data_IF_044620306443
#
_entry.id   IF_044620306443
#
_cell.length_a   1.000
_cell.length_b   1.000
_cell.length_c   1.000
_cell.angle_alpha   90.00
_cell.angle_beta   90.00
_cell.angle_gamma   90.00
#
_symmetry.space_group_name_H-M   'P 1'
#
loop_
_entity.id
_entity.type
_entity.pdbx_description
1 polymer ?
#
# COMPACT_ATOMS: atom_id res chain seq x y z
N UNK A 1 -13.53 -31.77 57.80
CA UNK A 1 -13.31 -30.87 56.60
C UNK A 1 -13.14 -31.55 55.20
N UNK A 2 -13.59 -31.28 54.07
CA UNK A 2 -13.87 -31.69 52.96
C UNK A 2 -13.74 -31.05 51.81
N UNK A 3 -12.17 -31.53 51.13
CA UNK A 3 -11.89 -30.52 50.32
C UNK A 3 -12.60 -31.54 48.31
N UNK A 4 -13.28 -30.86 47.96
CA UNK A 4 -13.51 -31.29 46.25
C UNK A 4 -12.65 -30.75 45.40
N UNK A 5 -12.22 -31.68 44.26
CA UNK A 5 -10.92 -30.92 43.36
C UNK A 5 -11.40 -30.67 42.37
N UNK A 6 -11.74 -29.49 41.81
CA UNK A 6 -11.90 -28.47 40.50
C UNK A 6 -10.93 -29.23 39.23
N UNK A 7 -11.78 -30.02 38.51
CA UNK A 7 -11.43 -30.46 37.41
C UNK A 7 -12.47 -30.51 36.76
N UNK A 8 -12.71 -28.89 36.13
CA UNK A 8 -13.63 -28.89 35.19
C UNK A 8 -13.48 -27.38 34.21
N UNK A 9 -12.26 -27.08 34.07
CA UNK A 9 -11.54 -25.68 33.14
C UNK A 9 -11.04 -25.92 31.82
N UNK A 10 -10.41 -27.13 31.55
CA UNK A 10 -10.10 -27.85 30.27
C UNK A 10 -10.34 -27.94 28.92
N UNK A 11 -11.68 -28.27 28.97
CA UNK A 11 -12.25 -28.72 27.71
C UNK A 11 -13.22 -27.21 26.81
N UNK A 12 -13.16 -26.08 27.34
CA UNK A 12 -13.98 -24.58 27.02
C UNK A 12 -12.94 -23.87 25.63
N UNK A 13 -11.47 -24.23 26.01
CA UNK A 13 -11.24 -23.69 25.15
C UNK A 13 -10.69 -24.06 23.61
N UNK A 14 -10.99 -25.88 23.76
CA UNK A 14 -10.75 -26.14 22.19
C UNK A 14 -11.95 -25.27 21.01
N UNK A 15 -13.55 -24.76 21.78
CA UNK A 15 -14.55 -24.45 21.18
C UNK A 15 -14.41 -23.47 20.06
N UNK A 16 -13.36 -22.62 20.38
CA UNK A 16 -13.50 -21.20 20.31
C UNK A 16 -12.53 -20.95 18.69
N UNK A 17 -11.73 -21.95 18.68
CA UNK A 17 -11.20 -21.93 16.86
C UNK A 17 -11.81 -22.57 15.81
N UNK A 18 -13.11 -22.87 16.45
CA UNK A 18 -13.91 -23.17 14.92
C UNK A 18 -14.82 -21.82 14.51
N UNK A 19 -14.85 -20.66 14.99
CA UNK A 19 -14.96 -19.37 14.48
C UNK A 19 -14.16 -18.98 13.95
N UNK A 20 -12.77 -19.07 13.56
CA UNK A 20 -12.32 -18.68 12.20
C UNK A 20 -13.02 -18.40 11.22
N UNK A 21 -13.48 -16.84 10.82
CA UNK A 21 -14.15 -16.85 9.43
C UNK A 21 -12.89 -17.13 8.51
N UNK A 22 -13.50 -18.09 7.78
CA UNK A 22 -12.85 -18.66 6.47
C UNK A 22 -12.13 -17.61 5.94
N UNK A 23 -10.98 -18.10 5.69
CA UNK A 23 -9.97 -17.24 4.94
C UNK A 23 -10.01 -17.53 3.59
N UNK A 24 -10.96 -16.48 3.35
CA UNK A 24 -11.10 -17.17 1.91
C UNK A 24 -9.94 -16.09 0.71
N UNK A 25 -9.51 -17.03 0.01
CA UNK A 25 -8.29 -16.91 -0.72
C UNK A 25 -8.87 -15.49 -1.28
N UNK A 26 -8.16 -14.06 -0.96
CA UNK A 26 -8.13 -12.92 -1.81
C UNK A 26 -7.87 -13.51 -3.08
N UNK A 27 -8.55 -13.45 -3.63
CA UNK A 27 -7.59 -13.39 -5.43
C UNK A 27 -6.84 -11.97 -5.57
N UNK A 28 -6.13 -11.89 -6.55
CA UNK A 28 -4.94 -10.84 -6.76
C UNK A 28 -5.95 -10.30 -7.50
N UNK A 29 -6.16 -9.36 -7.31
CA UNK A 29 -6.80 -8.04 -8.28
C UNK A 29 -6.54 -7.87 -9.71
N UNK A 30 -6.89 -8.43 -10.33
CA UNK A 30 -6.43 -8.21 -12.10
C UNK A 30 -6.21 -6.24 -12.79
N UNK A 31 -5.03 -6.19 -13.16
CA UNK A 31 -5.00 -5.06 -13.93
C UNK A 31 -5.67 -4.56 -14.32
N UNK A 32 -6.70 -5.17 -15.39
CA UNK A 32 -7.81 -4.55 -16.09
C UNK A 32 -8.88 -4.39 -14.84
N UNK A 33 -9.25 -5.25 -13.89
CA UNK A 33 -10.30 -5.26 -13.14
C UNK A 33 -10.26 -4.13 -12.16
N UNK A 34 -8.85 -3.55 -11.97
CA UNK A 34 -8.60 -2.33 -11.43
C UNK A 34 -8.45 -1.21 -12.02
N UNK A 35 -8.40 -1.17 -13.21
CA UNK A 35 -7.89 -0.17 -14.14
C UNK A 35 -9.90 0.15 -14.20
N UNK A 36 -10.55 -0.65 -14.84
CA UNK A 36 -12.11 -0.97 -14.93
C UNK A 36 -12.83 0.18 -13.31
N UNK A 37 -12.78 -0.36 -12.55
CA UNK A 37 -12.70 -0.12 -10.82
C UNK A 37 -12.47 1.41 -10.76
N UNK A 38 -11.23 1.75 -11.31
CA UNK A 38 -10.91 3.30 -11.12
C UNK A 38 -11.56 4.05 -11.89
N UNK A 39 -11.77 3.50 -13.40
CA UNK A 39 -12.60 4.38 -14.24
C UNK A 39 -13.98 4.28 -13.98
N UNK A 40 -14.70 3.08 -13.13
CA UNK A 40 -16.12 3.35 -12.96
C UNK A 40 -15.97 4.39 -11.50
N UNK A 41 -15.35 4.35 -10.79
CA UNK A 41 -14.95 5.31 -9.31
C UNK A 41 -14.86 6.84 -9.97
N UNK A 42 -14.51 7.37 -11.22
CA UNK A 42 -14.05 8.52 -11.90
C UNK A 42 -15.49 8.86 -12.46
N UNK A 43 -16.41 8.36 -12.94
CA UNK A 43 -18.07 8.45 -13.37
C UNK A 43 -18.90 8.77 -12.45
N UNK A 44 -18.28 8.69 -11.06
CA UNK A 44 -19.60 8.74 -10.23
C UNK A 44 -20.12 7.71 -9.45
N UNK A 45 -19.51 6.25 -10.01
CA UNK A 45 -19.89 5.17 -9.39
C UNK A 45 -19.34 4.98 -7.93
N UNK A 46 -19.79 5.24 -7.11
CA UNK A 46 -19.45 4.92 -5.70
C UNK A 46 -19.63 3.81 -5.07
N UNK A 47 -20.70 2.59 -6.14
CA UNK A 47 -21.03 1.22 -5.58
C UNK A 47 -19.25 0.64 -5.83
N UNK A 48 -19.62 -0.80 -4.78
CA UNK A 48 -18.50 -1.50 -4.32
C UNK A 48 -17.40 -1.81 -5.63
N UNK A 49 -17.50 -1.64 -7.07
CA UNK A 49 -16.24 -1.22 -7.95
C UNK A 49 -15.39 -0.45 -7.63
N UNK A 50 -16.00 0.89 -7.51
CA UNK A 50 -15.31 2.53 -6.97
C UNK A 50 -14.44 2.25 -5.73
N UNK A 51 -15.24 1.57 -4.46
CA UNK A 51 -14.49 1.80 -3.58
C UNK A 51 -13.41 0.58 -3.57
N UNK A 52 -13.30 -0.72 -4.45
CA UNK A 52 -12.50 -1.22 -4.73
C UNK A 52 -11.02 -0.89 -5.42
N UNK A 53 -11.16 0.28 -6.26
CA UNK A 53 -10.32 0.75 -6.88
C UNK A 53 -9.10 1.82 -5.13
N UNK A 54 -9.97 2.55 -4.77
CA UNK A 54 -9.47 3.69 -3.78
C UNK A 54 -8.84 2.96 -2.20
N UNK A 55 -9.60 1.29 -2.05
CA UNK A 55 -9.01 0.52 -1.28
C UNK A 55 -7.77 -0.41 -1.80
N UNK A 56 -7.59 -0.61 -2.89
CA UNK A 56 -6.21 -0.80 -3.27
C UNK A 56 -5.23 0.28 -3.71
N UNK A 57 -5.63 1.31 -3.76
CA UNK A 57 -4.31 2.13 -3.85
C UNK A 57 -3.66 3.19 -2.37
N UNK A 58 -5.17 2.95 -1.61
CA UNK A 58 -4.36 3.20 -0.38
C UNK A 58 -3.68 2.19 0.98
N UNK A 59 -4.41 0.54 0.10
CA UNK A 59 -3.08 -0.28 0.94
C UNK A 59 -2.40 -0.79 0.24
N UNK A 60 -2.17 -0.44 -0.92
CA UNK A 60 -0.44 -0.49 -1.71
C UNK A 60 0.38 0.45 -1.17
N UNK A 61 -0.37 1.94 -1.41
CA UNK A 61 0.77 3.27 -0.53
C UNK A 61 0.67 2.92 0.66
N UNK A 62 0.17 1.98 1.44
CA UNK A 62 0.45 2.17 3.05
C UNK A 62 1.75 0.56 3.21
N UNK A 63 1.79 -0.17 2.12
CA UNK A 63 2.59 -1.63 2.03
C UNK A 63 3.67 -1.00 1.03
N UNK A 64 3.65 -0.20 0.38
CA UNK A 64 5.26 0.18 -0.30
C UNK A 64 5.70 1.03 0.42
N UNK A 65 7.04 0.99 1.36
CA UNK A 65 7.46 2.29 1.92
C UNK A 65 8.78 2.50 0.84
N UNK A 66 8.21 2.74 -0.31
CA UNK A 66 8.95 3.36 -1.51
C UNK A 66 8.07 4.58 -1.97
N UNK A 67 6.70 5.17 -1.11
CA UNK A 67 6.44 6.51 -1.56
C UNK A 67 6.54 7.23 0.01
N UNK A 68 7.27 8.30 -0.58
CA UNK A 68 8.07 8.92 1.10
C UNK A 68 7.50 10.58 0.30
N UNK A 69 7.13 11.18 1.70
CA UNK A 69 6.47 12.60 0.96
C UNK A 69 7.76 13.24 0.50
N UNK A 70 7.91 14.12 -0.74
CA UNK A 70 8.80 14.83 -0.66
C UNK A 70 9.74 15.53 0.05
N UNK A 71 8.38 16.51 0.75
CA UNK A 71 8.95 17.60 1.97
C UNK A 71 9.99 16.41 3.17
N UNK A 72 9.39 15.32 3.45
CA UNK A 72 9.98 14.76 4.09
C UNK A 72 11.51 13.94 3.80
N UNK A 73 12.23 14.53 2.64
CA UNK A 73 13.11 14.14 2.15
C UNK A 73 14.36 14.86 2.66
N UNK A 74 15.23 14.30 3.34
CA UNK A 74 16.64 14.89 3.85
C UNK A 74 16.93 15.74 2.46
N UNK A 75 17.59 17.37 3.00
CA UNK A 75 17.92 17.95 1.60
C UNK A 75 19.43 17.05 1.19
N UNK A 76 19.50 17.67 0.17
CA UNK A 76 20.95 16.90 -0.84
C UNK A 76 22.38 17.40 0.25
N UNK A 77 22.69 18.72 0.72
CA UNK A 77 23.34 18.66 2.03
C UNK A 77 23.30 17.55 3.00
N UNK A 78 22.21 17.15 3.36
CA UNK A 78 21.93 16.49 4.85
C UNK A 78 22.21 15.30 4.26
N UNK A 79 21.49 14.43 3.03
CA UNK A 79 22.09 13.15 2.60
C UNK A 79 23.62 13.07 2.29
N UNK A 80 24.37 13.87 1.69
CA UNK A 80 26.08 13.88 1.36
C UNK A 80 26.58 13.93 2.81
N UNK A 81 26.15 14.91 4.20
CA UNK A 81 26.67 14.71 5.43
C UNK A 81 26.20 12.88 5.81
N UNK A 82 25.31 12.57 5.90
CA UNK A 82 24.86 11.33 6.64
C UNK A 82 25.13 10.28 5.68
N UNK A 83 26.07 10.20 4.60
CA UNK A 83 26.62 9.17 3.65
C UNK A 83 28.24 9.30 4.05
N UNK A 84 28.83 10.71 4.59
CA UNK A 84 29.98 10.46 4.76
C UNK A 84 30.37 10.35 6.44
N UNK A 85 29.20 10.47 7.22
CA UNK A 85 29.44 10.20 8.62
C UNK A 85 29.37 9.34 9.19
N UNK A 86 28.82 7.70 8.53
CA UNK A 86 28.86 6.43 8.98
C UNK A 86 27.84 6.29 9.68
N UNK A 87 26.68 7.01 10.09
CA UNK A 87 25.87 7.14 11.36
C UNK A 87 24.70 6.41 11.02
N UNK A 88 24.36 5.55 11.88
CA UNK A 88 24.13 4.72 11.74
C UNK A 88 22.35 5.20 11.74
N UNK A 89 21.44 5.40 10.59
CA UNK A 89 20.21 5.94 10.34
C UNK A 89 19.27 5.36 10.90
N UNK A 90 18.30 5.79 11.13
CA UNK A 90 17.03 5.02 11.53
C UNK A 90 16.35 4.41 10.65
N UNK A 91 15.63 3.38 10.44
CA UNK A 91 15.12 2.62 9.89
C UNK A 91 14.12 3.34 8.38
N UNK A 92 13.21 4.75 9.58
CA UNK A 92 12.49 5.52 9.22
C UNK A 92 13.97 6.51 7.66
N UNK A 93 14.21 6.88 8.19
CA UNK A 93 15.46 7.46 7.26
C UNK A 93 16.40 7.21 6.66
N UNK A 94 16.50 5.56 6.30
CA UNK A 94 17.20 4.80 5.40
C UNK A 94 16.21 5.00 4.35
N UNK A 95 14.74 4.42 4.66
CA UNK A 95 13.74 4.25 3.95
C UNK A 95 13.33 5.65 2.62
N UNK A 96 13.25 6.53 3.48
CA UNK A 96 13.35 7.79 3.06
C UNK A 96 14.30 8.64 1.69
N UNK A 97 15.99 7.81 2.19
CA UNK A 97 16.96 8.33 1.14
C UNK A 97 16.86 7.26 0.24
N UNK A 98 16.55 5.99 0.44
CA UNK A 98 16.66 4.98 -0.56
C UNK A 98 14.82 4.88 -1.49
N UNK A 99 14.05 5.15 -1.33
CA UNK A 99 12.69 5.72 -1.73
C UNK A 99 12.90 5.86 -3.26
N UNK A 100 11.78 5.66 -4.57
CA UNK A 100 12.17 5.76 -5.79
C UNK A 100 11.45 6.75 -6.14
N UNK A 101 9.90 6.52 -5.17
CA UNK A 101 8.59 7.44 -5.81
C UNK A 101 8.85 8.38 -4.48
N UNK A 102 8.31 9.90 -5.26
CA UNK A 102 8.11 11.30 -4.32
C UNK A 102 6.72 11.30 -4.49
N UNK A 103 6.01 11.02 -3.37
CA UNK A 103 4.27 10.95 -3.44
C UNK A 103 4.22 12.92 -2.77
N UNK A 104 3.88 13.55 -2.72
CA UNK A 104 3.35 15.07 -2.52
C UNK A 104 2.45 14.42 -0.49
N UNK A 105 2.81 15.01 0.17
CA UNK A 105 2.23 14.84 1.23
C UNK A 105 0.49 14.77 1.26
N UNK A 106 0.03 15.76 0.56
CA UNK A 106 -1.47 16.31 0.35
C UNK A 106 -2.04 15.63 -0.79
N UNK A 107 -1.16 14.84 -1.78
CA UNK A 107 -1.63 14.11 -3.01
C UNK A 107 -3.07 13.22 -2.86
N UNK A 108 -4.45 13.68 -2.67
CA UNK A 108 -5.60 13.24 -2.59
C UNK A 108 -5.65 11.54 -3.52
N UNK A 109 -5.85 11.19 -2.96
CA UNK A 109 -6.57 9.40 -3.51
C UNK A 109 -6.64 9.66 -5.11
N UNK A 110 -7.88 10.68 -4.48
CA UNK A 110 -8.75 10.80 -5.93
C UNK A 110 -8.11 11.42 -7.04
N UNK A 111 -7.03 12.19 -7.21
CA UNK A 111 -5.87 12.69 -7.86
C UNK A 111 -5.55 11.05 -8.78
N UNK A 112 -5.00 10.27 -7.88
CA UNK A 112 -4.33 8.92 -8.14
C UNK A 112 -5.20 8.42 -9.41
N UNK A 113 -6.76 8.37 -8.54
CA UNK A 113 -7.65 7.50 -9.28
C UNK A 113 -7.67 8.23 -10.55
N UNK A 114 -8.26 9.34 -10.47
CA UNK A 114 -8.15 10.26 -12.03
C UNK A 114 -7.03 9.59 -13.24
N UNK A 115 -5.35 9.91 -12.84
CA UNK A 115 -4.34 9.08 -13.51
C UNK A 115 -4.76 8.08 -13.63
N UNK A 116 -5.19 6.75 -13.36
CA UNK A 116 -5.45 5.59 -13.24
C UNK A 116 -6.36 5.60 -14.42
N UNK A 117 -7.58 6.15 -14.26
CA UNK A 117 -8.68 6.23 -15.23
C UNK A 117 -8.27 6.83 -16.28
N UNK A 118 -7.28 7.47 -16.11
CA UNK A 118 -7.08 8.65 -17.62
C UNK A 118 -6.09 8.14 -18.72
N UNK A 119 -5.16 7.31 -17.92
CA UNK A 119 -3.92 6.39 -18.66
C UNK A 119 -4.78 5.39 -19.72
N UNK A 120 -4.00 4.99 -20.67
CA UNK A 120 -3.95 4.01 -21.50
C UNK A 120 -2.79 3.12 -21.28
N UNK A 121 -3.22 1.91 -20.57
CA UNK A 121 -1.92 0.99 -20.14
C UNK A 121 -2.17 0.44 -21.37
N UNK A 122 -1.34 -0.31 -21.63
CA UNK A 122 -0.61 -1.53 -22.67
C UNK A 122 -0.58 -2.75 -21.34
N UNK A 123 -1.66 -3.51 -21.26
CA UNK A 123 -1.24 -4.62 -19.97
C UNK A 123 -1.20 -5.89 -20.77
N UNK A 124 -0.23 -6.60 -20.53
CA UNK A 124 -0.74 -7.91 -20.73
C UNK A 124 -1.19 -9.03 -20.07
N UNK A 125 -1.64 -9.97 -20.69
CA UNK A 125 -2.86 -11.16 -20.07
C UNK A 125 -1.95 -11.76 -18.44
N UNK A 126 -3.18 -10.83 -17.74
CA UNK A 126 -2.69 -11.89 -16.18
C UNK A 126 -1.85 -10.58 -15.35
N UNK A 127 -1.78 -9.53 -16.10
CA UNK A 127 -1.03 -8.92 -14.94
C UNK A 127 -2.01 -8.24 -13.73
N UNK A 128 -0.84 -7.94 -12.70
CA UNK A 128 -1.54 -7.74 -11.49
C UNK A 128 -1.68 -6.24 -11.47
N UNK A 129 -3.04 -5.81 -10.61
CA UNK A 129 -2.96 -4.60 -9.94
C UNK A 129 -1.71 -3.46 -9.64
N UNK A 130 -0.85 -4.17 -9.00
CA UNK A 130 0.42 -3.79 -8.49
C UNK A 130 1.13 -3.37 -9.68
N UNK A 131 1.02 -4.00 -10.84
CA UNK A 131 1.84 -3.42 -11.89
C UNK A 131 1.38 -2.03 -12.50
N UNK A 132 0.17 -1.93 -12.52
CA UNK A 132 -0.50 -0.54 -12.82
C UNK A 132 0.17 0.58 -12.13
N UNK A 133 -0.23 0.75 -10.35
CA UNK A 133 0.42 0.93 -9.68
C UNK A 133 1.78 1.64 -9.47
N UNK A 134 2.61 1.02 -9.93
CA UNK A 134 4.34 0.83 -10.07
C UNK A 134 4.31 2.10 -11.30
N UNK A 135 3.35 1.55 -12.36
CA UNK A 135 3.87 2.01 -13.61
C UNK A 135 3.43 4.01 -13.49
N UNK A 136 2.16 3.59 -13.09
CA UNK A 136 1.80 5.31 -12.27
C UNK A 136 2.99 5.90 -11.84
N UNK A 137 2.74 5.53 -10.83
CA UNK A 137 4.04 6.20 -9.34
C UNK A 137 5.56 6.38 -10.39
N UNK A 138 5.79 5.52 -11.14
CA UNK A 138 7.10 5.58 -12.62
C UNK A 138 7.00 6.99 -13.56
N UNK A 139 5.97 6.91 -13.51
CA UNK A 139 5.62 7.82 -14.88
C UNK A 139 5.32 9.32 -13.92
N UNK A 140 4.57 9.41 -13.03
CA UNK A 140 4.23 10.75 -12.01
C UNK A 140 5.04 11.28 -10.80
N UNK A 141 5.30 10.25 -9.78
CA UNK A 141 6.22 10.41 -8.87
C UNK A 141 7.96 10.17 -8.95
N UNK A 142 8.32 9.71 -9.92
CA UNK A 142 9.23 9.72 -9.58
C UNK A 142 10.29 10.85 -8.76
N UNK A 143 11.29 10.59 -7.98
CA UNK A 143 11.93 12.03 -7.13
C UNK A 143 12.92 11.93 -8.12
N UNK A 144 13.04 13.42 -8.43
CA UNK A 144 13.89 13.92 -8.73
C UNK A 144 15.59 13.36 -8.51
N UNK A 145 16.49 13.76 -8.83
CA UNK A 145 17.84 13.18 -8.86
C UNK A 145 18.44 14.33 -9.08
N UNK A 146 18.29 15.61 -8.47
CA UNK A 146 19.33 16.88 -8.91
C UNK A 146 20.75 16.51 -8.46
N UNK A 147 21.73 16.26 -8.58
CA UNK A 147 22.99 16.04 -8.59
C UNK A 147 23.69 17.54 -8.05
#
# INVERSE_FOLDING_TARGET
MSIRPRLSACIGLLGLLVLCPQASALEPLSARDFVAACKAYREGGHLIPGATCRAFLQGFLAAVPAAVSEESRPSPFVQRALRTRGVRLSEETEQRLHSPYCLPHDEPLDTLVNRVAGADYDLPGGADASVVVRKLLEDFYRCDREL
#
